data_IF_059436046491
#
_entry.id   IF_059436046491
#
_cell.length_a   1.000
_cell.length_b   1.000
_cell.length_c   1.000
_cell.angle_alpha   90.00
_cell.angle_beta   90.00
_cell.angle_gamma   90.00
#
_symmetry.space_group_name_H-M   'P 1'
#
loop_
_entity.id
_entity.type
_entity.pdbx_description
1 polymer ?
#
# COMPACT_ATOMS: atom_id res chain seq x y z
N UNK A 1 20.95 -0.08 43.12
CA UNK A 1 20.07 0.45 43.89
C UNK A 1 18.70 1.08 43.48
N UNK A 2 17.81 0.31 43.37
CA UNK A 2 16.44 0.04 43.98
C UNK A 2 15.39 1.78 43.53
N UNK A 3 14.31 0.77 43.13
CA UNK A 3 12.89 1.02 43.70
C UNK A 3 12.38 2.42 44.03
N UNK A 4 11.27 2.79 44.19
CA UNK A 4 10.02 1.96 43.81
C UNK A 4 9.07 2.45 42.30
N UNK A 5 8.23 1.76 41.50
CA UNK A 5 7.19 1.07 42.07
C UNK A 5 5.88 1.99 42.54
N UNK A 6 4.65 2.21 41.51
CA UNK A 6 3.55 2.21 41.89
C UNK A 6 2.47 2.61 40.65
N UNK A 7 1.30 2.25 40.37
CA UNK A 7 0.18 1.89 39.95
C UNK A 7 -1.44 2.50 39.78
N UNK A 8 -1.95 2.81 39.20
CA UNK A 8 -3.00 3.98 38.96
C UNK A 8 -4.27 4.36 39.82
N UNK A 9 -4.72 5.62 40.23
CA UNK A 9 -6.23 5.74 40.35
C UNK A 9 -7.07 5.14 39.46
N UNK A 10 -7.80 4.71 40.27
CA UNK A 10 -9.31 4.77 39.73
C UNK A 10 -10.53 5.51 40.08
N UNK A 11 -11.36 6.14 39.18
CA UNK A 11 -12.20 7.27 39.42
C UNK A 11 -13.30 6.18 39.62
N UNK A 12 -14.32 6.46 40.91
CA UNK A 12 -15.75 6.33 40.69
C UNK A 12 -16.82 7.22 41.21
N UNK A 13 -18.22 7.29 40.12
CA UNK A 13 -18.90 8.70 40.62
C UNK A 13 -20.19 7.54 41.08
N UNK A 14 -20.79 8.30 41.99
CA UNK A 14 -21.75 7.77 42.52
C UNK A 14 -22.65 8.69 42.61
N UNK A 15 -23.85 8.84 41.99
CA UNK A 15 -24.63 10.31 42.65
C UNK A 15 -26.40 9.99 42.45
N UNK A 16 -27.08 10.07 43.14
CA UNK A 16 -28.40 10.15 43.71
C UNK A 16 -28.81 9.38 44.93
N UNK A 17 -29.39 9.89 45.64
CA UNK A 17 -30.84 11.10 45.69
C UNK A 17 -31.33 11.18 47.08
N UNK A 18 -31.35 12.61 47.35
CA UNK A 18 -32.61 13.12 48.74
C UNK A 18 -33.57 13.90 48.55
N UNK A 19 -34.74 13.54 49.22
CA UNK A 19 -35.43 14.60 49.14
C UNK A 19 -37.24 13.98 49.40
N UNK A 20 -37.01 13.49 51.12
CA UNK A 20 -37.97 14.26 52.24
C UNK A 20 -39.15 13.89 51.50
N UNK A 21 -40.14 13.38 52.05
CA UNK A 21 -40.93 13.42 53.40
C UNK A 21 -42.42 13.62 53.39
N UNK A 22 -43.24 12.32 53.72
CA UNK A 22 -44.04 11.95 54.71
C UNK A 22 -44.93 12.87 55.71
N UNK A 23 -45.86 12.95 56.40
CA UNK A 23 -46.79 11.61 56.63
C UNK A 23 -48.37 11.58 56.77
N UNK A 24 -48.75 10.76 57.22
CA UNK A 24 -50.17 10.33 58.09
C UNK A 24 -51.71 9.62 57.11
N UNK A 25 -52.30 8.32 57.32
CA UNK A 25 -52.89 8.08 58.01
C UNK A 25 -54.11 8.02 58.00
N UNK A 26 -55.36 7.24 58.35
CA UNK A 26 -55.24 5.77 59.03
C UNK A 26 -56.44 5.10 58.72
N UNK A 27 -57.13 3.93 58.55
CA UNK A 27 -56.57 2.81 59.98
C UNK A 27 -57.14 1.91 59.64
N UNK A 28 -57.27 0.84 60.18
CA UNK A 28 -58.36 -0.63 60.86
C UNK A 28 -58.11 -1.68 59.47
N UNK A 29 -57.48 -3.09 60.30
CA UNK A 29 -57.84 -3.85 59.43
C UNK A 29 -58.41 -4.72 59.03
N UNK A 30 -58.82 -5.63 58.24
CA UNK A 30 -59.95 -6.88 57.40
C UNK A 30 -59.46 -7.26 57.26
N UNK A 31 -59.49 -8.97 57.56
CA UNK A 31 -58.82 -10.44 56.36
C UNK A 31 -57.51 -10.60 56.02
N UNK A 32 -56.77 -10.45 57.09
CA UNK A 32 -55.04 -11.45 56.61
C UNK A 32 -54.66 -12.37 55.91
N UNK A 33 -56.56 -13.04 55.29
CA UNK A 33 -56.04 -14.58 54.75
C UNK A 33 -56.15 -14.71 53.34
N UNK A 34 -56.31 -13.59 52.90
CA UNK A 34 -56.49 -13.50 51.10
C UNK A 34 -55.24 -13.46 51.11
N UNK A 35 -53.98 -12.65 51.30
CA UNK A 35 -52.98 -12.39 51.08
C UNK A 35 -51.90 -13.80 50.72
N UNK A 36 -52.22 -14.67 51.57
CA UNK A 36 -51.02 -15.88 51.63
C UNK A 36 -51.08 -16.79 50.55
N UNK A 37 -52.21 -16.74 49.62
CA UNK A 37 -52.37 -17.68 48.60
C UNK A 37 -52.05 -17.10 47.02
N UNK A 38 -52.08 -15.17 47.62
CA UNK A 38 -51.14 -14.85 46.56
C UNK A 38 -50.22 -14.30 46.31
N UNK A 39 -49.28 -14.25 47.15
CA UNK A 39 -47.94 -14.45 47.25
C UNK A 39 -47.09 -15.56 46.98
N UNK A 40 -47.54 -16.66 46.95
CA UNK A 40 -47.03 -17.71 46.27
C UNK A 40 -47.24 -17.71 44.91
N UNK A 41 -48.19 -17.17 44.51
CA UNK A 41 -48.76 -17.84 42.82
C UNK A 41 -48.14 -16.24 42.16
N UNK A 42 -47.46 -15.16 43.01
CA UNK A 42 -47.13 -14.30 41.54
C UNK A 42 -45.57 -14.33 41.78
N UNK A 43 -44.28 -14.90 43.50
CA UNK A 43 -43.33 -15.06 42.88
C UNK A 43 -42.42 -16.00 41.64
N UNK A 44 -43.42 -17.09 41.47
CA UNK A 44 -43.29 -18.34 40.64
C UNK A 44 -43.37 -17.32 39.08
N UNK A 45 -44.33 -16.36 38.77
CA UNK A 45 -44.99 -15.99 37.86
C UNK A 45 -44.18 -14.82 37.57
N UNK A 46 -42.87 -14.27 38.27
CA UNK A 46 -41.74 -13.23 38.39
C UNK A 46 -40.61 -13.82 38.15
N UNK A 47 -40.25 -14.91 38.37
CA UNK A 47 -38.96 -15.43 38.35
C UNK A 47 -38.71 -16.02 36.82
N UNK A 48 -39.75 -16.17 36.59
CA UNK A 48 -39.52 -16.82 34.74
C UNK A 48 -39.83 -15.88 33.89
N UNK A 49 -40.12 -14.81 34.22
CA UNK A 49 -40.19 -13.78 33.07
C UNK A 49 -38.80 -12.60 33.15
N UNK A 50 -38.56 -12.43 34.09
CA UNK A 50 -36.94 -11.71 34.28
C UNK A 50 -36.03 -12.54 33.87
N UNK A 51 -35.64 -14.07 34.28
CA UNK A 51 -34.35 -14.87 33.54
C UNK A 51 -34.83 -15.07 32.15
N UNK A 52 -36.24 -14.95 31.80
CA UNK A 52 -36.43 -15.24 29.83
C UNK A 52 -36.28 -13.88 29.22
N UNK A 53 -36.32 -12.62 29.38
CA UNK A 53 -35.86 -11.61 29.18
C UNK A 53 -34.54 -11.52 28.76
N UNK A 54 -33.70 -11.27 30.05
CA UNK A 54 -32.31 -11.25 30.05
C UNK A 54 -31.44 -12.19 29.04
N UNK A 55 -31.79 -13.45 29.36
CA UNK A 55 -31.49 -14.32 27.98
C UNK A 55 -31.76 -14.24 26.67
N UNK A 56 -32.93 -13.52 26.21
CA UNK A 56 -33.47 -13.32 25.31
C UNK A 56 -32.65 -12.40 24.65
N UNK A 57 -32.41 -11.39 25.69
CA UNK A 57 -31.61 -10.00 24.91
C UNK A 57 -30.29 -10.51 24.80
N UNK A 58 -29.34 -11.06 25.44
CA UNK A 58 -28.19 -11.87 25.35
C UNK A 58 -27.69 -12.84 24.20
N UNK A 59 -29.22 -13.26 23.68
CA UNK A 59 -29.40 -14.49 22.76
C UNK A 59 -29.16 -13.68 21.36
N UNK A 60 -29.93 -12.96 21.25
CA UNK A 60 -30.17 -11.43 20.52
C UNK A 60 -28.69 -10.98 19.80
N UNK A 61 -27.89 -10.39 21.05
CA UNK A 61 -26.77 -9.78 20.86
C UNK A 61 -25.92 -10.68 20.82
N UNK A 62 -25.78 -12.17 20.92
CA UNK A 62 -24.59 -12.87 20.60
C UNK A 62 -25.11 -13.45 19.03
N UNK A 63 -26.32 -13.73 18.68
CA UNK A 63 -26.48 -13.61 17.47
C UNK A 63 -26.15 -12.66 16.00
N UNK A 64 -26.43 -11.60 16.89
CA UNK A 64 -26.33 -10.16 15.99
C UNK A 64 -24.37 -9.84 15.84
N UNK A 65 -23.62 -10.32 17.32
CA UNK A 65 -22.41 -9.92 17.08
C UNK A 65 -21.43 -11.05 16.46
N UNK A 66 -22.34 -12.17 16.63
CA UNK A 66 -22.06 -13.51 15.11
C UNK A 66 -21.97 -13.18 13.72
N UNK A 67 -23.28 -12.55 13.64
CA UNK A 67 -23.35 -12.38 12.25
C UNK A 67 -22.43 -11.10 11.98
N UNK A 68 -22.34 -9.84 12.80
CA UNK A 68 -21.02 -9.06 12.39
C UNK A 68 -19.85 -9.31 12.02
N UNK A 69 -19.55 -10.36 13.16
CA UNK A 69 -17.75 -11.25 13.00
C UNK A 69 -17.91 -11.77 11.94
N UNK A 70 -19.00 -12.63 11.42
CA UNK A 70 -19.24 -13.50 10.00
C UNK A 70 -18.68 -12.51 8.81
N UNK A 71 -19.75 -11.31 8.68
CA UNK A 71 -19.21 -10.30 7.64
C UNK A 71 -17.98 -9.58 7.96
N UNK A 72 -17.44 -9.13 8.66
CA UNK A 72 -16.19 -8.80 9.13
C UNK A 72 -14.82 -9.93 8.24
N UNK A 73 -15.26 -11.30 8.95
CA UNK A 73 -14.23 -12.26 8.69
C UNK A 73 -14.25 -12.52 6.42
N UNK A 74 -15.41 -12.43 6.02
CA UNK A 74 -15.57 -12.74 4.91
C UNK A 74 -15.25 -11.45 3.42
N UNK A 75 -15.46 -10.06 4.68
CA UNK A 75 -14.83 -8.56 3.99
C UNK A 75 -13.33 -8.98 3.97
N UNK A 76 -12.65 -9.57 5.46
CA UNK A 76 -11.24 -9.76 5.27
C UNK A 76 -10.41 -11.34 4.35
N UNK A 77 -11.43 -11.90 4.22
CA UNK A 77 -10.95 -12.95 2.97
C UNK A 77 -11.29 -12.52 1.83
N UNK A 78 -12.13 -11.62 1.61
CA UNK A 78 -12.04 -11.04 0.32
C UNK A 78 -10.62 -10.35 -0.30
N UNK A 79 -9.99 -9.69 0.60
CA UNK A 79 -8.88 -8.47 0.21
C UNK A 79 -7.63 -9.68 0.23
N UNK A 80 -7.57 -10.91 0.49
CA UNK A 80 -6.70 -11.97 0.46
C UNK A 80 -6.38 -12.42 -0.79
N UNK A 81 -6.80 -12.01 -2.02
CA UNK A 81 -6.90 -12.35 -3.10
C UNK A 81 -5.71 -11.77 -3.89
N UNK A 82 -4.45 -11.50 -3.12
CA UNK A 82 -3.24 -10.91 -4.45
C UNK A 82 -2.73 -12.01 -5.47
N UNK A 83 -2.21 -11.81 -6.53
CA UNK A 83 -1.61 -12.62 -7.88
C UNK A 83 -0.15 -12.55 -6.79
N UNK A 84 0.58 -13.97 -7.22
CA UNK A 84 1.68 -13.80 -6.73
C UNK A 84 2.93 -14.65 -8.16
N UNK A 85 3.55 -13.84 -8.06
CA UNK A 85 4.80 -14.05 -9.22
C UNK A 85 4.92 -15.37 -9.67
N UNK A 86 5.22 -16.11 -8.52
CA UNK A 86 5.37 -17.79 -8.44
C UNK A 86 4.55 -18.04 -9.04
N UNK A 87 3.17 -18.08 -8.89
CA UNK A 87 2.08 -18.83 -9.29
C UNK A 87 1.62 -18.70 -11.05
N UNK A 88 2.61 -17.48 -11.46
CA UNK A 88 1.70 -17.15 -12.88
C UNK A 88 2.79 -17.67 -14.10
N UNK A 89 2.01 -18.67 -14.40
CA UNK A 89 2.85 -19.35 -15.68
C UNK A 89 3.56 -18.69 -16.57
N UNK A 90 5.10 -19.01 -17.17
CA UNK A 90 5.87 -17.95 -17.82
C UNK A 90 5.12 -18.93 -19.44
N UNK A 91 4.10 -18.30 -20.18
CA UNK A 91 3.67 -18.45 -21.59
C UNK A 91 4.01 -17.57 -22.60
N UNK A 92 4.62 -16.38 -22.54
CA UNK A 92 4.64 -15.92 -23.19
C UNK A 92 5.81 -15.91 -23.88
N UNK A 93 6.38 -15.92 -25.25
CA UNK A 93 7.96 -15.33 -25.53
C UNK A 93 7.78 -13.86 -25.51
N UNK A 94 9.38 -13.41 -25.30
CA UNK A 94 9.28 -11.80 -25.51
C UNK A 94 10.76 -12.09 -25.58
N UNK A 95 10.93 -10.63 -26.50
CA UNK A 95 12.40 -10.14 -27.25
C UNK A 95 12.02 -8.39 -26.98
N UNK A 96 13.30 -8.17 -27.41
CA UNK A 96 13.59 -6.54 -27.40
C UNK A 96 15.11 -6.29 -27.69
N UNK A 97 15.28 -5.19 -28.28
CA UNK A 97 16.00 -4.76 -29.07
C UNK A 97 15.96 -3.55 -28.17
N UNK A 98 17.06 -2.71 -27.45
CA UNK A 98 18.49 -2.98 -27.83
C UNK A 98 19.02 -4.28 -27.22
N UNK A 99 20.11 -4.91 -27.49
CA UNK A 99 20.96 -6.36 -27.51
C UNK A 99 21.39 -5.80 -26.04
N UNK A 100 22.33 -6.79 -25.93
CA UNK A 100 22.29 -7.10 -24.20
C UNK A 100 24.14 -6.41 -23.80
N UNK A 101 24.35 -5.44 -22.99
CA UNK A 101 24.83 -4.85 -22.74
C UNK A 101 25.11 -3.27 -23.01
N UNK A 102 24.05 -3.13 -24.15
CA UNK A 102 23.71 -1.77 -25.21
C UNK A 102 23.18 -0.76 -24.40
N UNK A 103 24.07 0.87 -24.42
CA UNK A 103 23.19 1.54 -23.32
C UNK A 103 22.11 2.65 -24.19
N UNK A 104 20.96 3.00 -23.71
CA UNK A 104 19.86 3.56 -24.30
C UNK A 104 19.41 4.81 -23.74
N UNK A 105 19.57 5.79 -24.40
CA UNK A 105 18.94 7.52 -23.93
C UNK A 105 17.36 7.19 -23.81
N UNK A 106 17.14 7.68 -22.28
CA UNK A 106 15.91 8.62 -22.33
C UNK A 106 15.72 9.18 -23.26
N UNK A 107 14.66 9.68 -23.71
CA UNK A 107 13.58 10.58 -23.97
C UNK A 107 14.35 11.02 -25.64
N UNK A 108 15.46 9.99 -26.28
CA UNK A 108 16.06 10.52 -27.46
C UNK A 108 16.09 8.80 -27.66
N UNK A 109 16.58 7.61 -27.33
CA UNK A 109 16.56 6.87 -28.24
C UNK A 109 15.25 5.74 -28.24
N UNK A 110 15.37 4.71 -29.12
CA UNK A 110 14.24 3.60 -29.23
C UNK A 110 14.20 2.21 -28.90
N UNK A 111 12.96 1.61 -28.16
CA UNK A 111 13.49 0.21 -27.98
C UNK A 111 11.95 -0.61 -28.43
N UNK A 112 12.61 -1.45 -29.36
CA UNK A 112 11.62 -2.45 -29.77
C UNK A 112 11.23 -3.41 -28.89
N UNK A 113 10.47 -3.95 -28.62
CA UNK A 113 9.72 -5.00 -28.06
C UNK A 113 8.72 -5.96 -28.95
N UNK A 114 8.84 -7.01 -28.57
CA UNK A 114 7.74 -8.34 -29.65
C UNK A 114 7.98 -9.38 -28.50
N UNK A 115 6.32 -9.61 -28.80
CA UNK A 115 5.87 -10.66 -27.57
C UNK A 115 4.93 -11.67 -28.69
N UNK A 116 5.03 -12.31 -28.24
CA UNK A 116 4.15 -13.54 -28.53
C UNK A 116 3.88 -15.13 -27.46
N UNK A 117 2.66 -15.77 -27.52
CA UNK A 117 2.19 -17.01 -27.03
C UNK A 117 2.95 -17.92 -27.62
N UNK A 118 3.87 -18.80 -26.36
CA UNK A 118 4.45 -19.94 -26.85
C UNK A 118 3.93 -21.29 -27.37
N UNK A 119 3.69 -21.46 -28.70
CA UNK A 119 2.97 -22.68 -29.06
C UNK A 119 3.26 -24.19 -28.33
N UNK A 120 4.30 -24.36 -27.85
CA UNK A 120 4.47 -25.37 -27.15
C UNK A 120 3.70 -25.82 -26.13
N UNK A 121 2.75 -24.81 -25.77
CA UNK A 121 1.36 -25.22 -24.53
C UNK A 121 0.34 -25.58 -24.99
N UNK A 122 -0.16 -26.47 -24.06
CA UNK A 122 -1.87 -27.00 -24.71
C UNK A 122 -2.53 -25.62 -25.29
N UNK A 123 -3.48 -25.76 -26.35
CA UNK A 123 -4.13 -25.07 -26.84
C UNK A 123 -5.47 -25.03 -26.03
N UNK A 124 -5.53 -23.22 -25.76
CA UNK A 124 -6.61 -22.72 -24.52
C UNK A 124 -5.76 -22.61 -23.35
N UNK A 125 -4.98 -22.42 -23.16
CA UNK A 125 -4.22 -22.35 -21.84
C UNK A 125 -4.04 -20.85 -22.00
N UNK A 126 -4.33 -19.91 -22.78
CA UNK A 126 -4.55 -18.53 -22.98
C UNK A 126 -6.05 -18.40 -23.38
N UNK A 127 -6.84 -19.03 -22.67
CA UNK A 127 -8.45 -18.74 -23.03
C UNK A 127 -8.59 -17.66 -22.12
N UNK A 128 -7.84 -17.48 -21.09
CA UNK A 128 -8.17 -16.51 -20.23
C UNK A 128 -7.88 -15.17 -20.79
N UNK A 129 -7.02 -15.12 -21.53
CA UNK A 129 -6.22 -13.74 -21.61
C UNK A 129 -6.96 -12.70 -22.84
N UNK A 130 -6.99 -11.43 -22.18
CA UNK A 130 -7.87 -10.28 -22.62
C UNK A 130 -6.87 -9.36 -23.32
N UNK A 131 -5.97 -9.10 -22.55
CA UNK A 131 -5.09 -7.74 -22.70
C UNK A 131 -3.86 -8.17 -22.21
N UNK A 132 -2.76 -7.71 -23.01
CA UNK A 132 -0.95 -8.30 -22.70
C UNK A 132 -0.63 -6.20 -22.35
N UNK A 133 0.07 -6.17 -21.26
CA UNK A 133 0.29 -5.09 -20.92
C UNK A 133 2.03 -5.05 -20.67
N UNK A 134 3.24 -4.78 -21.41
CA UNK A 134 4.65 -4.69 -21.58
C UNK A 134 5.24 -3.55 -20.50
N UNK A 135 5.85 -4.09 -19.93
CA UNK A 135 6.61 -3.39 -18.39
C UNK A 135 8.24 -3.26 -18.59
N UNK A 136 8.33 -2.20 -18.39
CA UNK A 136 10.21 -1.77 -18.23
C UNK A 136 10.34 -2.53 -16.79
N UNK A 137 11.23 -3.10 -16.57
CA UNK A 137 11.81 -3.70 -15.18
C UNK A 137 13.11 -3.50 -14.96
N UNK A 138 13.46 -3.22 -13.65
CA UNK A 138 14.82 -3.01 -12.86
C UNK A 138 15.38 -4.56 -12.91
N UNK A 139 16.43 -4.86 -13.41
CA UNK A 139 17.38 -5.81 -12.83
C UNK A 139 17.92 -5.97 -11.99
N UNK A 140 18.49 -7.26 -10.88
CA UNK A 140 18.74 -7.00 -9.64
C UNK A 140 19.84 -6.47 -9.39
N UNK A 141 21.49 -6.15 -9.89
CA UNK A 141 22.39 -5.53 -10.04
C UNK A 141 21.93 -3.72 -9.81
N UNK A 142 20.37 -3.39 -10.42
CA UNK A 142 20.02 -1.97 -9.97
C UNK A 142 18.71 -2.00 -8.85
N UNK A 143 18.61 -3.00 -8.00
CA UNK A 143 18.04 -2.89 -7.06
C UNK A 143 18.16 -2.50 -5.77
N UNK A 144 19.56 -2.65 -5.82
CA UNK A 144 20.03 -3.07 -4.37
C UNK A 144 20.48 -1.98 -3.30
N UNK A 145 19.85 -1.45 -2.57
CA UNK A 145 19.73 -0.44 -1.69
C UNK A 145 18.42 0.56 -2.20
N UNK A 146 17.97 0.31 -3.11
CA UNK A 146 16.59 0.96 -3.36
C UNK A 146 15.54 -0.21 -3.09
N UNK A 147 14.89 0.18 -1.79
CA UNK A 147 13.85 -0.24 -1.33
C UNK A 147 12.66 0.12 -2.24
N UNK A 148 12.45 0.94 -3.15
CA UNK A 148 11.39 1.67 -3.98
C UNK A 148 11.47 0.55 -5.55
N UNK A 149 13.00 -0.20 -5.65
CA UNK A 149 12.93 -1.06 -7.15
C UNK A 149 12.65 -2.40 -6.20
N UNK A 150 12.75 -2.98 -5.47
CA UNK A 150 12.46 -4.31 -4.90
C UNK A 150 11.52 -4.82 -5.65
N UNK A 151 11.84 -5.95 -5.57
CA UNK A 151 11.56 -7.39 -6.47
C UNK A 151 10.81 -7.73 -5.10
N UNK A 152 9.23 -7.92 -5.17
CA UNK A 152 8.55 -8.59 -4.07
C UNK A 152 7.38 -9.80 -4.59
N UNK A 153 6.92 -10.84 -4.29
CA UNK A 153 6.03 -12.14 -4.82
C UNK A 153 4.83 -11.77 -5.04
N UNK A 154 4.55 -10.98 -4.25
CA UNK A 154 3.12 -10.37 -4.00
C UNK A 154 3.09 -9.47 -5.44
N UNK A 155 2.45 -9.42 -6.46
CA UNK A 155 2.14 -8.88 -7.55
C UNK A 155 1.98 -7.25 -7.56
N UNK A 156 0.64 -7.02 -6.45
CA UNK A 156 0.13 -5.98 -5.65
C UNK A 156 1.31 -4.79 -5.11
N UNK A 157 2.62 -5.82 -4.59
CA UNK A 157 3.50 -5.30 -3.72
C UNK A 157 4.77 -5.11 -4.71
N UNK A 158 5.00 -5.75 -5.77
CA UNK A 158 6.13 -5.49 -6.65
C UNK A 158 6.24 -4.27 -7.15
N UNK A 159 7.68 -3.79 -6.63
CA UNK A 159 7.95 -2.34 -7.70
C UNK A 159 9.08 -3.06 -8.60
N UNK A 160 9.52 -4.23 -8.94
CA UNK A 160 10.41 -4.33 -10.30
C UNK A 160 9.93 -3.80 -11.09
N UNK A 161 8.56 -4.26 -11.92
CA UNK A 161 8.08 -3.40 -13.08
C UNK A 161 7.16 -1.90 -13.11
N UNK A 162 7.97 -0.91 -13.59
CA UNK A 162 6.62 0.03 -12.70
C UNK A 162 6.69 1.18 -14.30
N UNK A 163 7.75 1.08 -14.50
CA UNK A 163 7.12 1.57 -16.43
C UNK A 163 6.27 0.89 -17.35
N UNK A 164 5.38 1.62 -17.91
CA UNK A 164 4.23 0.57 -19.30
C UNK A 164 4.67 1.27 -20.49
N UNK A 165 5.29 0.16 -21.02
CA UNK A 165 5.96 0.26 -22.34
C UNK A 165 4.88 0.54 -23.95
N UNK A 166 3.70 -0.66 -23.63
CA UNK A 166 2.74 -0.68 -24.43
C UNK A 166 1.58 -1.83 -24.00
N UNK A 167 0.03 -1.12 -24.25
CA UNK A 167 -0.73 -1.92 -23.59
C UNK A 167 -1.67 -2.46 -24.67
N UNK A 168 -2.02 -3.78 -25.60
CA UNK A 168 -3.05 -4.16 -26.03
C UNK A 168 -3.65 -5.34 -25.66
N UNK A 169 -4.86 -5.18 -26.47
CA UNK A 169 -5.64 -6.56 -26.57
C UNK A 169 -4.89 -8.06 -27.02
N UNK A 170 -5.05 -9.03 -26.31
CA UNK A 170 -4.35 -10.54 -26.69
C UNK A 170 -4.91 -10.80 -28.33
N UNK A 171 -3.87 -11.06 -29.04
CA UNK A 171 -4.30 -11.90 -30.13
C UNK A 171 -3.10 -12.81 -30.22
N UNK A 172 -3.74 -14.05 -30.71
CA UNK A 172 -2.89 -15.34 -30.41
C UNK A 172 -2.30 -15.59 -31.86
N UNK A 173 -2.77 -15.28 -32.63
CA UNK A 173 -2.32 -15.56 -34.29
C UNK A 173 -1.40 -14.47 -34.61
N UNK A 174 -0.92 -13.21 -33.96
CA UNK A 174 -0.50 -12.55 -34.47
C UNK A 174 1.35 -12.34 -33.37
N UNK A 175 2.51 -12.65 -34.09
CA UNK A 175 3.72 -11.83 -33.36
C UNK A 175 3.66 -10.13 -33.28
N UNK A 176 3.20 -9.67 -31.91
CA UNK A 176 3.22 -8.42 -31.69
C UNK A 176 4.58 -7.67 -31.64
N UNK A 177 4.94 -6.62 -32.21
CA UNK A 177 5.66 -5.61 -32.58
C UNK A 177 5.28 -4.20 -31.66
N UNK A 178 6.27 -3.58 -31.02
CA UNK A 178 5.81 -2.06 -30.81
C UNK A 178 7.13 -1.84 -30.61
N UNK A 179 7.41 0.16 -31.00
CA UNK A 179 8.64 0.29 -31.03
C UNK A 179 8.51 1.70 -29.84
N UNK A 180 8.61 1.56 -28.47
CA UNK A 180 8.46 2.66 -27.42
C UNK A 180 9.91 3.74 -27.75
N UNK A 181 9.30 5.25 -27.51
CA UNK A 181 10.47 5.76 -27.77
C UNK A 181 10.98 5.63 -25.70
N UNK A 182 11.78 5.63 -25.34
CA UNK A 182 12.43 5.85 -23.76
C UNK A 182 11.82 6.72 -22.93
N UNK A 183 10.81 7.25 -21.89
CA UNK A 183 10.43 8.32 -21.38
C UNK A 183 11.49 8.89 -20.75
N UNK A 184 11.34 10.20 -20.83
CA UNK A 184 12.28 11.32 -19.94
C UNK A 184 12.83 10.72 -18.60
N UNK A 185 11.84 10.67 -17.79
CA UNK A 185 12.26 10.14 -16.28
C UNK A 185 11.91 8.79 -16.06
N UNK A 186 12.59 7.99 -16.94
CA UNK A 186 13.24 6.86 -16.86
C UNK A 186 14.70 6.78 -16.24
N UNK A 187 14.95 6.95 -15.18
CA UNK A 187 15.84 6.85 -14.37
C UNK A 187 17.07 5.89 -14.83
N UNK A 188 18.44 6.56 -14.33
CA UNK A 188 19.47 5.55 -15.12
C UNK A 188 19.88 4.40 -14.02
N UNK A 189 19.72 3.36 -14.98
CA UNK A 189 19.36 1.62 -14.37
C UNK A 189 19.96 0.60 -15.60
N UNK A 190 20.26 -0.27 -15.16
CA UNK A 190 20.08 -2.00 -16.05
C UNK A 190 18.33 -2.27 -15.94
N UNK A 191 18.08 -2.39 -17.03
CA UNK A 191 16.98 -3.23 -17.29
C UNK A 191 16.59 -4.44 -18.26
N UNK A 192 15.63 -4.99 -17.84
CA UNK A 192 14.80 -6.04 -18.73
C UNK A 192 13.67 -5.84 -19.14
N UNK A 193 12.84 -6.41 -19.91
CA UNK A 193 11.72 -5.88 -20.57
C UNK A 193 10.81 -7.82 -19.94
N UNK A 194 9.84 -6.98 -19.49
CA UNK A 194 8.41 -8.18 -19.07
C UNK A 194 7.00 -8.13 -19.70
N UNK A 195 6.40 -9.05 -20.11
CA UNK A 195 5.04 -8.93 -21.02
C UNK A 195 4.26 -9.43 -19.99
N UNK A 196 3.26 -8.88 -19.45
CA UNK A 196 2.19 -9.47 -17.64
C UNK A 196 0.33 -9.91 -19.01
N UNK A 197 0.61 -11.20 -19.38
CA UNK A 197 -1.42 -11.39 -19.92
C UNK A 197 -2.36 -11.13 -18.26
N UNK A 198 -3.06 -10.68 -18.67
CA UNK A 198 -4.40 -10.05 -18.08
C UNK A 198 -5.71 -10.56 -18.47
N UNK A 199 -6.25 -11.19 -17.60
CA UNK A 199 -7.88 -11.49 -17.60
C UNK A 199 -9.02 -10.26 -17.93
N UNK A 200 -10.21 -10.60 -17.65
CA UNK A 200 -10.90 -9.69 -17.80
C UNK A 200 -11.51 -9.01 -16.25
N UNK A 201 -10.87 -9.02 -15.51
CA UNK A 201 -9.99 -8.54 -14.17
C UNK A 201 -9.56 -8.26 -13.54
N UNK A 202 -8.73 -7.63 -14.73
CA UNK A 202 -7.56 -6.87 -14.64
C UNK A 202 -6.46 -7.66 -13.75
N UNK A 203 -6.33 -9.08 -13.38
CA UNK A 203 -5.58 -10.02 -13.25
C UNK A 203 -4.71 -10.31 -13.79
N UNK A 204 -2.98 -10.39 -13.20
CA UNK A 204 -2.39 -10.91 -14.01
C UNK A 204 -2.34 -12.75 -13.77
N UNK A 205 -2.52 -13.49 -15.09
CA UNK A 205 -2.69 -14.98 -15.50
C UNK A 205 -2.16 -15.49 -16.00
N UNK A 206 -0.26 -14.56 -16.31
CA UNK A 206 0.71 -15.65 -17.39
C UNK A 206 1.76 -13.96 -17.30
N UNK A 207 2.81 -14.26 -18.00
CA UNK A 207 3.93 -13.52 -18.01
C UNK A 207 5.08 -14.30 -19.39
N UNK A 208 5.62 -13.57 -19.79
CA UNK A 208 7.02 -13.81 -20.30
C UNK A 208 8.02 -12.55 -20.03
N UNK A 209 9.52 -12.66 -20.54
CA UNK A 209 10.32 -11.94 -19.93
C UNK A 209 11.27 -12.07 -20.97
N UNK A 210 12.59 -11.40 -21.11
CA UNK A 210 13.67 -11.18 -22.34
C UNK A 210 15.08 -12.00 -21.28
N UNK A 211 14.70 -11.71 -20.18
CA UNK A 211 15.68 -12.59 -19.01
C UNK A 211 15.60 -13.66 -18.60
N UNK A 212 16.57 -14.62 -17.96
CA UNK A 212 16.43 -15.75 -17.53
C UNK A 212 16.19 -15.75 -16.17
N UNK A 213 16.08 -16.72 -15.16
CA UNK A 213 15.52 -16.90 -14.04
C UNK A 213 16.29 -16.24 -12.90
N UNK A 214 17.67 -15.95 -13.12
CA UNK A 214 18.13 -15.20 -12.11
C UNK A 214 18.05 -13.73 -12.49
N UNK A 215 17.43 -13.21 -13.87
CA UNK A 215 17.87 -12.12 -14.27
C UNK A 215 18.96 -11.45 -14.56
N UNK A 216 19.88 -11.92 -15.37
CA UNK A 216 21.28 -11.73 -15.93
C UNK A 216 21.51 -11.62 -16.60
N UNK A 217 20.96 -12.33 -18.09
CA UNK A 217 21.19 -12.15 -19.60
C UNK A 217 20.23 -11.29 -20.02
N UNK A 218 20.13 -10.57 -21.31
CA UNK A 218 19.33 -10.02 -22.20
C UNK A 218 19.23 -8.81 -21.20
N UNK A 219 20.07 -8.19 -20.34
CA UNK A 219 19.75 -6.88 -19.91
C UNK A 219 20.31 -5.77 -20.71
N UNK A 220 20.08 -4.77 -20.59
CA UNK A 220 20.62 -3.31 -21.42
C UNK A 220 20.44 -2.28 -19.83
N UNK A 221 21.32 -1.03 -20.38
CA UNK A 221 21.54 -0.22 -19.33
C UNK A 221 20.72 1.43 -20.07
N UNK A 222 19.54 1.42 -19.26
CA UNK A 222 19.24 2.77 -19.98
C UNK A 222 20.04 4.15 -18.71
N UNK A 223 20.41 5.60 -19.63
CA UNK A 223 20.86 6.36 -18.92
C UNK A 223 19.89 7.96 -19.51
N UNK A 224 19.24 8.22 -18.26
CA UNK A 224 18.52 8.74 -17.86
C UNK A 224 19.12 10.11 -18.57
N UNK A 225 17.88 11.35 -18.72
CA UNK A 225 18.46 13.15 -19.61
C UNK A 225 18.75 13.35 -17.74
N UNK A 226 19.78 13.69 -17.99
CA UNK A 226 20.25 14.55 -17.00
C UNK A 226 19.10 15.93 -16.68
N UNK A 227 18.22 15.77 -15.51
CA UNK A 227 17.61 16.33 -15.10
C UNK A 227 18.07 17.65 -14.61
N UNK A 228 19.47 17.67 -14.33
CA UNK A 228 20.47 18.93 -14.21
C UNK A 228 20.23 19.80 -15.09
N UNK A 229 19.35 21.09 -15.52
CA UNK A 229 18.97 21.46 -16.46
C UNK A 229 20.05 22.79 -16.04
N UNK A 230 20.83 23.70 -17.20
CA UNK A 230 22.15 24.45 -17.50
C UNK A 230 22.17 25.64 -16.63
N UNK A 231 20.71 25.66 -16.45
CA UNK A 231 19.64 27.12 -15.49
C UNK A 231 20.33 27.11 -14.56
N UNK A 232 20.29 25.74 -14.16
CA UNK A 232 20.47 25.34 -12.47
C UNK A 232 21.97 25.56 -12.10
N UNK A 233 23.05 25.01 -12.80
CA UNK A 233 24.15 24.81 -12.72
C UNK A 233 24.85 26.28 -12.86
N UNK A 234 24.05 27.32 -13.89
CA UNK A 234 24.49 28.44 -13.99
C UNK A 234 24.15 29.10 -12.90
N UNK A 235 23.34 29.01 -12.12
CA UNK A 235 22.77 29.83 -10.96
C UNK A 235 23.06 29.41 -9.65
N UNK A 236 23.64 27.78 -9.41
CA UNK A 236 24.68 27.41 -8.60
C UNK A 236 26.02 28.35 -8.64
N UNK A 237 26.59 28.61 -9.78
CA UNK A 237 27.70 28.94 -10.24
C UNK A 237 27.66 30.31 -9.32
N UNK A 238 26.84 31.25 -10.14
CA UNK A 238 26.52 32.66 -9.74
C UNK A 238 26.37 32.88 -7.63
N UNK A 239 25.29 31.95 -7.70
CA UNK A 239 25.32 32.41 -6.05
C UNK A 239 26.58 32.07 -5.35
N UNK A 240 26.76 30.75 -5.77
CA UNK A 240 28.45 30.13 -4.84
C UNK A 240 29.79 31.41 -5.24
N UNK A 241 30.03 32.35 -6.04
CA UNK A 241 30.53 33.10 -6.54
C UNK A 241 29.83 34.55 -5.89
N UNK A 242 28.57 34.90 -5.92
CA UNK A 242 28.24 35.77 -5.01
C UNK A 242 28.80 36.28 -3.37
N UNK A 243 28.19 34.81 -2.97
CA UNK A 243 28.44 33.98 -1.57
C UNK A 243 29.84 35.01 -1.01
N UNK A 244 31.01 34.14 -1.79
CA UNK A 244 32.77 34.15 -1.71
C UNK A 244 32.85 35.73 -1.84
N UNK A 245 32.62 37.03 -2.80
CA UNK A 245 32.62 37.60 -3.27
C UNK A 245 32.17 38.79 -2.08
N UNK A 246 30.35 38.35 -1.17
CA UNK A 246 30.03 39.23 0.11
C UNK A 246 30.96 39.39 0.68
N UNK A 247 31.38 37.64 1.53
CA UNK A 247 32.13 37.72 2.51
C UNK A 247 33.45 38.34 2.95
N UNK A 248 33.88 38.62 1.43
CA UNK A 248 35.22 39.32 1.44
C UNK A 248 35.05 41.27 1.37
N UNK A 249 34.11 41.43 0.73
CA UNK A 249 33.25 42.73 1.03
C UNK A 249 33.40 43.08 2.09
N UNK A 250 32.50 42.40 3.17
CA UNK A 250 32.53 42.55 4.35
C UNK A 250 33.86 42.69 5.19
N UNK A 251 34.23 41.54 5.21
CA UNK A 251 35.43 41.76 5.75
C UNK A 251 36.65 42.77 5.30
N UNK A 252 36.35 43.45 4.00
CA UNK A 252 37.27 44.36 4.04
C UNK A 252 36.60 46.00 4.19
N UNK A 253 35.23 45.86 4.10
CA UNK A 253 34.39 47.13 4.96
C UNK A 253 34.79 47.37 6.08
N UNK A 254 34.63 45.73 6.97
CA UNK A 254 35.19 45.81 8.40
C UNK A 254 36.57 46.56 8.99
N UNK A 255 37.60 45.59 7.47
CA UNK A 255 39.05 46.42 7.88
C UNK A 255 39.08 47.74 7.57
N UNK A 256 38.49 48.62 6.55
CA UNK A 256 38.77 50.04 6.69
C UNK A 256 37.71 51.04 7.70
N UNK A 257 36.56 50.16 8.12
CA UNK A 257 35.91 50.88 9.50
C UNK A 257 36.79 50.78 10.91
N UNK A 258 37.21 50.12 10.84
CA UNK A 258 38.31 49.76 12.12
C UNK A 258 39.30 50.58 12.25
N UNK A 259 39.84 50.81 10.91
CA UNK A 259 41.07 51.63 10.78
C UNK A 259 40.80 53.19 11.35
N UNK A 260 39.86 53.41 10.29
CA UNK A 260 38.59 54.89 10.56
C UNK A 260 38.21 55.30 12.24
N UNK A 261 37.92 53.80 12.85
CA UNK A 261 37.83 54.49 14.60
C UNK A 261 38.93 54.59 15.38
N UNK A 262 40.24 54.10 14.54
CA UNK A 262 41.83 53.91 15.51
C UNK A 262 42.25 55.41 14.84
N UNK A 263 41.40 56.49 14.28
CA UNK A 263 41.92 57.81 14.01
C UNK A 263 41.32 58.65 14.55
N UNK A 264 40.53 58.81 15.22
CA UNK A 264 39.91 59.42 16.08
C UNK A 264 39.91 59.80 17.22
#
# INVERSE_FOLDING_TARGET
MSLLLGRPLKIYIYIQSLSTLHPLSLASSISLHLLHRLHHFYLSSFASKTFGVERRYKDSMARAALLVSSIVLSCLVATSYGATFSSLMRTLVVTASPAAGQVVKSGEDKITVSWSYNNTFARGTDSTYKTIKVKLCYAPISQVDRAWRKTVDDLSKDKTCQFNIVTKPYNPSNNNTFTWTVERDTPTATYFVRAYAYNSAEEEVGFGQTTDSHKTTNLFEVHAISGRHTSLDIASICFSAFSVVSLFGFFFIEKRKAKASQQK
#
